data_IF_196686254603
#
_entry.id   IF_196686254603
#
_cell.length_a   1.000
_cell.length_b   1.000
_cell.length_c   1.000
_cell.angle_alpha   90.00
_cell.angle_beta   90.00
_cell.angle_gamma   90.00
#
_symmetry.space_group_name_H-M   'P 1'
#
loop_
_entity.id
_entity.type
_entity.pdbx_description
1 polymer ?
#
# COMPACT_ATOMS: atom_id res chain seq x y z
N UNK A 1 -7.69 23.31 6.67
CA UNK A 1 -7.53 22.08 8.11
C UNK A 1 -6.81 21.27 8.01
N UNK A 2 -5.82 20.94 9.02
CA UNK A 2 -4.88 20.31 9.37
C UNK A 2 -4.79 19.27 9.84
N UNK A 3 -4.99 18.02 9.38
CA UNK A 3 -4.84 16.41 9.78
C UNK A 3 -3.53 16.08 10.03
N UNK A 4 -3.15 15.60 11.32
CA UNK A 4 -2.18 14.92 11.96
C UNK A 4 -2.43 13.29 12.14
N UNK A 5 -1.26 12.73 11.74
CA UNK A 5 -1.55 11.42 12.28
C UNK A 5 -1.06 11.11 13.45
N UNK A 6 -1.97 10.53 14.24
CA UNK A 6 -1.40 10.00 16.08
C UNK A 6 -1.63 8.45 16.21
N UNK A 7 -1.18 7.88 15.39
CA UNK A 7 -1.49 6.54 15.60
C UNK A 7 -1.60 5.99 14.47
N UNK A 8 -0.74 4.71 14.91
CA UNK A 8 -0.83 3.59 13.19
C UNK A 8 -0.89 2.23 14.03
N UNK A 9 -1.77 1.52 12.78
CA UNK A 9 -0.72 -0.09 13.28
C UNK A 9 -1.29 -0.82 12.07
N UNK A 10 -0.54 -2.03 12.39
CA UNK A 10 -0.47 -3.13 11.04
C UNK A 10 -0.99 -4.60 11.51
N UNK A 11 -1.83 -5.32 10.55
CA UNK A 11 -1.87 -6.05 10.77
C UNK A 11 -1.86 -6.90 9.55
N UNK A 12 -0.83 -8.13 9.97
CA UNK A 12 -0.25 -9.22 8.82
C UNK A 12 -1.43 -10.28 8.66
N UNK A 13 -2.67 -10.47 7.68
CA UNK A 13 -3.62 -11.07 8.10
C UNK A 13 -4.23 -10.83 9.35
N UNK A 14 -4.41 -11.70 9.85
CA UNK A 14 -5.29 -11.87 11.19
C UNK A 14 -4.14 -11.65 12.75
N UNK A 15 -2.49 -11.30 12.39
CA UNK A 15 -2.02 -11.38 13.25
C UNK A 15 -1.82 -9.47 13.38
N UNK A 16 -2.16 -9.19 14.88
CA UNK A 16 -1.90 -7.85 15.03
C UNK A 16 -0.44 -7.39 15.47
N UNK A 17 -0.47 -6.67 15.38
CA UNK A 17 1.54 -6.06 14.53
C UNK A 17 1.48 -5.04 16.20
N UNK A 18 0.87 -4.56 16.57
CA UNK A 18 0.45 -3.12 17.64
C UNK A 18 1.71 -3.31 18.66
N UNK A 19 2.33 -4.32 19.34
CA UNK A 19 3.56 -4.28 19.85
C UNK A 19 4.70 -4.49 19.19
N UNK A 20 4.71 -5.09 18.10
CA UNK A 20 6.05 -5.18 17.23
C UNK A 20 6.38 -4.10 16.46
N UNK A 21 5.06 -3.71 15.93
CA UNK A 21 5.79 -2.28 14.42
C UNK A 21 6.56 -0.81 14.80
N UNK A 22 7.62 -1.41 14.17
CA UNK A 22 8.59 -0.01 14.13
C UNK A 22 8.59 1.09 13.61
N UNK A 23 8.20 0.65 11.93
CA UNK A 23 7.85 1.22 11.22
C UNK A 23 6.96 0.70 9.30
N UNK A 24 6.31 1.35 9.12
CA UNK A 24 5.40 0.93 7.83
C UNK A 24 5.62 2.01 6.88
N UNK A 25 5.73 2.09 5.49
CA UNK A 25 5.47 2.99 4.45
C UNK A 25 4.48 2.51 3.98
N UNK A 26 3.59 3.09 3.36
CA UNK A 26 2.30 2.40 2.24
C UNK A 26 3.04 2.88 1.39
N UNK A 27 2.24 2.17 -0.05
CA UNK A 27 2.90 2.10 -1.49
C UNK A 27 2.54 3.62 -1.81
N UNK A 28 3.87 3.54 -2.78
CA UNK A 28 4.59 4.97 -3.67
C UNK A 28 3.19 4.65 -4.96
N UNK A 29 2.32 5.83 -5.01
CA UNK A 29 1.54 5.90 -6.03
C UNK A 29 1.89 6.39 -7.73
N UNK A 30 2.57 5.66 -8.14
CA UNK A 30 3.43 6.23 -9.67
C UNK A 30 2.56 5.36 -11.26
N UNK A 31 2.49 6.28 -12.09
CA UNK A 31 2.23 6.17 -13.19
C UNK A 31 3.12 6.01 -13.81
N UNK A 32 3.15 4.79 -15.00
CA UNK A 32 3.86 4.69 -16.18
C UNK A 32 3.71 6.31 -17.36
N UNK A 33 5.13 6.61 -16.94
CA UNK A 33 4.31 7.99 -18.52
C UNK A 33 5.41 7.69 -19.85
N UNK A 34 4.40 7.99 -20.81
CA UNK A 34 5.15 8.67 -21.58
C UNK A 34 5.51 9.62 -22.33
N UNK A 35 6.62 10.43 -22.94
CA UNK A 35 6.85 11.56 -23.14
C UNK A 35 6.65 11.73 -24.93
N UNK A 36 5.25 12.78 -25.52
CA UNK A 36 4.94 12.90 -26.44
C UNK A 36 5.98 14.04 -27.03
N UNK A 37 6.34 14.28 -28.11
CA UNK A 37 7.17 15.44 -28.87
C UNK A 37 6.32 15.40 -29.93
N UNK A 38 6.33 17.27 -30.18
CA UNK A 38 5.70 17.76 -30.87
C UNK A 38 6.29 18.22 -31.69
N UNK A 39 6.05 18.42 -33.02
CA UNK A 39 7.06 19.02 -34.03
C UNK A 39 6.92 20.43 -33.95
N UNK A 40 6.15 20.81 -33.71
CA UNK A 40 6.38 22.15 -33.52
C UNK A 40 5.95 23.06 -32.13
N UNK A 41 5.86 22.21 -31.29
CA UNK A 41 5.36 22.60 -29.71
C UNK A 41 7.03 22.99 -29.05
N UNK A 42 6.97 24.17 -28.16
CA UNK A 42 8.09 24.76 -27.27
C UNK A 42 8.19 23.53 -26.13
N UNK A 43 7.31 22.85 -25.63
CA UNK A 43 7.38 21.75 -24.75
C UNK A 43 6.72 20.59 -25.05
N UNK A 44 7.28 19.31 -24.27
CA UNK A 44 6.83 18.51 -24.44
C UNK A 44 5.55 18.14 -23.40
N UNK A 45 5.19 17.09 -23.51
CA UNK A 45 3.92 16.62 -22.66
C UNK A 45 4.24 15.58 -22.57
N UNK A 46 4.13 15.05 -21.00
CA UNK A 46 4.26 13.65 -20.30
C UNK A 46 2.73 13.17 -20.27
N UNK A 47 2.68 11.92 -21.20
CA UNK A 47 1.51 11.43 -21.19
C UNK A 47 1.42 9.85 -19.96
N UNK A 48 0.59 10.21 -19.28
CA UNK A 48 -0.01 8.77 -17.69
C UNK A 48 -0.81 8.04 -18.12
N UNK A 49 0.04 6.41 -17.70
CA UNK A 49 -0.76 5.21 -18.15
C UNK A 49 -0.91 4.33 -17.20
N UNK A 50 -0.64 3.58 -17.27
CA UNK A 50 -1.32 2.23 -16.08
C UNK A 50 -0.33 2.64 -14.85
N UNK A 51 -0.71 2.70 -13.81
CA UNK A 51 0.09 2.31 -11.97
C UNK A 51 1.14 1.44 -12.24
N UNK A 52 2.25 1.64 -11.92
CA UNK A 52 3.57 1.23 -11.87
C UNK A 52 2.89 -0.22 -10.24
N UNK A 53 4.03 -1.07 -10.39
CA UNK A 53 3.79 -1.97 -9.54
C UNK A 53 4.07 -1.71 -7.69
N UNK A 54 3.35 -1.64 -6.73
CA UNK A 54 3.24 -1.05 -5.67
C UNK A 54 4.09 -2.12 -4.54
N UNK A 55 4.75 -1.73 -3.90
CA UNK A 55 5.36 -2.20 -2.55
C UNK A 55 5.29 -1.42 -1.48
N UNK A 56 5.04 -2.33 -0.40
CA UNK A 56 4.96 -1.89 1.08
C UNK A 56 6.37 -2.15 1.57
N UNK A 57 7.10 -1.40 2.54
CA UNK A 57 7.95 -1.75 3.32
C UNK A 57 7.43 -1.68 4.71
N UNK A 58 7.92 -2.60 5.28
CA UNK A 58 7.63 -2.51 6.86
C UNK A 58 9.11 -3.12 7.53
N UNK A 59 9.06 -2.87 9.03
CA UNK A 59 10.01 -3.02 9.75
C UNK A 59 9.09 -3.91 11.46
N UNK A 60 9.23 -4.69 11.86
CA UNK A 60 8.94 -4.89 13.22
C UNK A 60 10.55 -5.42 14.36
N UNK A 61 9.81 -4.84 15.41
CA UNK A 61 11.03 -5.15 17.01
C UNK A 61 10.64 -6.48 16.95
N UNK A 62 11.89 -7.05 17.39
CA UNK A 62 12.15 -8.87 17.56
C UNK A 62 12.21 -9.70 16.55
N UNK A 63 12.30 -10.66 16.12
CA UNK A 63 12.50 -11.98 15.74
C UNK A 63 11.09 -12.87 15.76
N UNK A 64 9.88 -12.95 14.76
CA UNK A 64 8.79 -12.96 14.85
C UNK A 64 8.99 -14.47 13.33
N UNK A 65 8.72 -15.63 13.59
CA UNK A 65 8.74 -16.77 12.88
C UNK A 65 7.64 -16.99 12.34
N UNK A 66 6.60 -16.54 12.92
CA UNK A 66 4.88 -16.32 12.07
C UNK A 66 4.75 -15.15 10.88
N UNK A 67 5.48 -14.19 11.09
CA UNK A 67 5.85 -13.36 10.18
C UNK A 67 7.15 -13.55 8.80
N UNK A 68 8.22 -14.80 9.04
CA UNK A 68 8.93 -15.02 8.28
C UNK A 68 8.46 -15.92 7.27
N UNK A 69 7.65 -16.67 7.88
CA UNK A 69 6.91 -18.34 7.46
C UNK A 69 6.14 -17.98 6.06
N UNK A 70 5.82 -16.23 5.99
CA UNK A 70 4.94 -16.24 5.02
C UNK A 70 5.86 -15.92 3.80
N UNK A 71 7.27 -15.62 3.82
CA UNK A 71 7.96 -15.51 2.96
C UNK A 71 8.12 -16.83 2.08
N UNK A 72 7.70 -17.28 0.73
CA UNK A 72 7.88 -18.02 0.07
C UNK A 72 6.42 -18.89 -0.43
N UNK A 73 5.51 -17.95 0.21
CA UNK A 73 4.17 -18.27 -0.34
C UNK A 73 4.02 -18.26 -1.82
N UNK A 74 3.38 -18.87 -2.87
CA UNK A 74 3.14 -19.01 -4.17
C UNK A 74 2.32 -17.71 -4.58
N UNK A 75 2.41 -17.40 -5.57
CA UNK A 75 1.11 -16.65 -6.20
C UNK A 75 -0.34 -16.96 -6.36
N UNK A 76 -1.32 -16.86 -5.80
CA UNK A 76 -2.38 -17.52 -6.22
C UNK A 76 -2.75 -17.80 -4.33
N UNK A 77 -1.58 -17.66 -3.33
CA UNK A 77 -1.92 -18.05 -1.93
C UNK A 77 -1.77 -16.50 -1.22
N UNK A 78 -2.53 -15.49 -1.63
CA UNK A 78 -2.09 -14.45 -1.61
C UNK A 78 -2.54 -13.85 0.20
N UNK A 79 -1.43 -13.25 0.90
CA UNK A 79 -1.61 -12.65 2.60
C UNK A 79 -2.08 -10.88 2.36
N UNK A 80 -3.60 -10.75 3.20
CA UNK A 80 -4.38 -9.27 3.24
C UNK A 80 -3.24 -8.89 4.67
N UNK A 81 -3.48 -7.79 4.13
CA UNK A 81 -2.34 -7.24 5.22
C UNK A 81 -3.40 -5.35 5.14
N UNK A 82 -3.68 -5.28 6.25
CA UNK A 82 -4.78 -3.99 6.87
C UNK A 82 -3.64 -2.67 8.19
N UNK A 83 -3.30 -1.82 7.29
CA UNK A 83 -2.83 -0.32 8.14
C UNK A 83 -4.07 0.32 8.26
N UNK A 84 -4.27 0.45 9.72
CA UNK A 84 -4.89 1.42 10.28
C UNK A 84 -4.49 2.63 10.98
N UNK A 85 -4.79 3.97 10.85
CA UNK A 85 -4.56 5.08 10.74
C UNK A 85 -5.10 6.10 11.71
N UNK A 86 -4.89 6.62 12.60
CA UNK A 86 -5.88 7.99 13.46
C UNK A 86 -5.36 8.97 13.02
N UNK A 87 -6.10 10.03 12.31
CA UNK A 87 -6.34 11.05 11.73
C UNK A 87 -6.66 12.38 12.82
N UNK A 88 -6.33 12.99 13.11
CA UNK A 88 -6.72 14.09 13.74
C UNK A 88 -6.71 15.19 13.46
N UNK A 89 -8.11 16.46 13.51
CA UNK A 89 -7.89 17.70 12.27
C UNK A 89 -7.59 18.33 14.07
N UNK A 90 -6.65 19.63 13.68
CA UNK A 90 -5.91 20.32 14.71
C UNK A 90 -7.09 21.10 14.87
N UNK A 91 -7.82 21.80 14.12
CA UNK A 91 -8.73 22.80 14.02
C UNK A 91 -9.77 22.42 15.08
N UNK A 92 -10.43 21.25 14.97
CA UNK A 92 -11.60 21.53 15.97
C UNK A 92 -11.62 19.78 16.99
N UNK A 93 -10.45 19.13 16.29
CA UNK A 93 -10.46 17.92 17.57
C UNK A 93 -10.67 16.68 17.28
N UNK A 94 -11.23 16.53 16.27
CA UNK A 94 -11.98 15.61 15.67
C UNK A 94 -11.26 14.23 15.07
N UNK A 95 -11.63 13.09 15.73
CA UNK A 95 -10.62 11.84 14.84
C UNK A 95 -11.43 11.43 13.68
N UNK A 96 -10.49 10.87 12.89
CA UNK A 96 -10.99 10.29 12.01
C UNK A 96 -10.30 8.74 11.77
N UNK A 97 -10.79 7.79 11.07
CA UNK A 97 -10.14 6.66 11.31
C UNK A 97 -9.18 6.40 9.28
N UNK A 98 -8.38 6.10 8.93
CA UNK A 98 -8.05 5.57 7.66
C UNK A 98 -7.82 4.14 7.39
N UNK A 99 -7.88 3.39 6.57
CA UNK A 99 -7.57 2.20 6.68
C UNK A 99 -7.51 1.72 5.32
N UNK A 100 -6.36 0.74 5.15
CA UNK A 100 -5.96 0.50 4.24
C UNK A 100 -5.56 -0.94 3.53
N UNK A 101 -5.89 -1.52 2.94
CA UNK A 101 -5.70 -3.04 2.73
C UNK A 101 -4.88 -2.92 1.46
N UNK A 102 -4.16 -4.04 1.64
CA UNK A 102 -2.75 -4.83 0.38
C UNK A 102 -3.47 -6.28 0.90
N UNK A 103 -3.17 -6.61 -0.82
CA UNK A 103 -3.81 -8.40 -0.82
C UNK A 103 -2.01 -7.99 -1.77
N UNK A 104 -1.61 -9.27 -1.23
CA UNK A 104 0.12 -9.08 -1.91
C UNK A 104 0.59 -10.65 -1.03
N UNK A 105 2.38 -10.44 -0.92
CA UNK A 105 3.05 -11.33 -0.86
C UNK A 105 4.42 -10.88 -0.07
N UNK A 106 4.58 -11.62 0.79
CA UNK A 106 5.74 -11.49 1.42
C UNK A 106 7.06 -11.41 0.52
N UNK A 107 7.41 -10.55 -0.40
CA UNK A 107 8.53 -10.97 -1.36
C UNK A 107 10.33 -10.74 -0.82
N UNK A 108 10.50 -10.12 0.29
CA UNK A 108 11.50 -9.70 0.96
C UNK A 108 11.45 -9.74 2.46
N UNK A 109 12.66 -10.61 3.24
CA UNK A 109 12.81 -10.76 4.21
C UNK A 109 14.27 -10.23 5.02
N UNK A 110 14.52 -9.19 5.51
CA UNK A 110 15.85 -9.23 5.71
C UNK A 110 16.16 -8.97 7.27
N UNK A 111 16.67 -10.77 8.11
CA UNK A 111 16.75 -10.18 9.52
C UNK A 111 18.48 -9.56 10.23
N UNK A 112 17.60 -8.97 11.14
CA UNK A 112 18.79 -7.96 12.11
C UNK A 112 19.80 -8.66 12.18
N UNK A 113 20.43 -6.85 12.55
CA UNK A 113 21.91 -7.57 12.65
C UNK A 113 21.73 -7.15 14.26
N UNK A 114 22.19 -8.56 14.98
CA UNK A 114 22.46 -8.80 15.94
C UNK A 114 24.06 -8.53 16.91
N UNK A 115 24.12 -7.34 17.92
CA UNK A 115 25.42 -6.95 18.24
C UNK A 115 25.14 -7.36 19.39
N UNK A 116 26.26 -7.91 20.06
CA UNK A 116 25.85 -8.54 21.82
C UNK A 116 24.14 -8.96 21.93
N UNK A 117 23.44 -8.33 22.89
CA UNK A 117 22.52 -8.96 23.63
C UNK A 117 21.25 -8.11 22.76
N UNK A 118 21.61 -7.00 21.55
CA UNK A 118 20.55 -6.42 21.05
C UNK A 118 20.36 -6.46 19.55
N UNK A 119 19.30 -6.60 19.00
CA UNK A 119 19.14 -6.59 17.13
C UNK A 119 18.60 -5.13 16.41
N UNK A 120 18.64 -5.24 15.35
CA UNK A 120 17.85 -4.28 15.12
C UNK A 120 16.54 -4.56 14.13
N UNK A 121 15.51 -3.48 14.10
CA UNK A 121 14.34 -4.50 14.03
C UNK A 121 14.36 -5.09 12.29
N UNK A 122 13.86 -6.33 12.27
CA UNK A 122 13.75 -7.26 11.31
C UNK A 122 12.78 -6.29 10.24
N UNK A 123 13.33 -6.36 8.70
CA UNK A 123 12.53 -5.80 7.89
C UNK A 123 12.50 -6.63 7.20
N UNK A 124 10.94 -6.08 6.55
CA UNK A 124 10.05 -6.86 5.67
C UNK A 124 9.64 -6.23 4.38
N UNK A 125 9.25 -6.91 2.73
CA UNK A 125 8.38 -6.18 1.96
C UNK A 125 7.34 -6.85 2.03
N UNK A 126 6.35 -6.06 1.28
CA UNK A 126 4.95 -6.42 0.57
C UNK A 126 5.45 -6.30 -0.92
N UNK A 127 5.19 -7.50 -1.87
CA UNK A 127 4.94 -7.19 -3.02
C UNK A 127 4.03 -7.76 -3.95
N UNK A 128 4.11 -7.78 -5.16
CA UNK A 128 3.20 -8.48 -6.36
C UNK A 128 1.73 -8.09 -5.12
N UNK A 129 1.67 -6.71 -5.12
CA UNK A 129 0.11 -5.96 -4.68
C UNK A 129 -0.61 -6.66 -5.55
N UNK A 130 -1.79 -7.07 -5.50
CA UNK A 130 -2.90 -6.97 -6.51
C UNK A 130 -3.94 -6.33 -6.69
N UNK A 131 -4.40 -6.08 -5.11
CA UNK A 131 -5.14 -5.33 -4.77
C UNK A 131 -4.92 -4.36 -3.40
N UNK A 132 -5.04 -2.95 -3.90
CA UNK A 132 -5.03 -2.15 -2.97
C UNK A 132 -6.73 -1.07 -2.59
N UNK A 133 -6.48 -0.87 -1.65
CA UNK A 133 -7.73 0.05 -1.02
C UNK A 133 -7.10 0.82 -0.02
N UNK A 134 -7.84 2.25 -0.48
CA UNK A 134 -7.57 3.34 0.86
C UNK A 134 -8.60 3.90 1.40
N UNK A 135 -9.80 3.69 2.54
CA UNK A 135 -10.83 4.15 3.21
C UNK A 135 -10.41 5.25 3.91
N UNK A 136 -10.95 5.91 4.22
CA UNK A 136 -11.03 7.75 4.92
C UNK A 136 -12.42 7.75 5.73
N UNK A 137 -12.21 7.54 7.10
CA UNK A 137 -13.92 7.16 7.50
C UNK A 137 -15.05 6.76 6.44
N UNK A 138 -14.67 5.50 6.08
CA UNK A 138 -15.84 4.68 5.81
C UNK A 138 -16.10 5.15 4.07
N UNK A 139 -15.14 6.27 3.78
CA UNK A 139 -15.36 6.36 2.29
C UNK A 139 -14.46 5.99 1.83
N UNK A 140 -14.55 5.67 0.50
CA UNK A 140 -13.65 4.86 -0.59
C UNK A 140 -12.92 5.86 -1.32
N UNK A 141 -11.32 6.24 -0.87
CA UNK A 141 -10.38 6.74 -1.47
C UNK A 141 -10.24 6.26 -3.04
N UNK A 142 -9.04 5.19 -2.80
CA UNK A 142 -8.83 4.69 -3.93
C UNK A 142 -9.11 3.19 -3.70
N UNK A 143 -9.32 2.86 -5.16
CA UNK A 143 -9.43 1.09 -5.33
C UNK A 143 -9.41 0.31 -6.36
N UNK A 144 -7.85 -0.44 -6.32
CA UNK A 144 -7.06 -0.90 -7.47
C UNK A 144 -7.24 -2.21 -7.08
N UNK A 145 -7.92 -3.15 -8.38
CA UNK A 145 -7.46 -4.28 -8.34
C UNK A 145 -7.58 -5.00 -10.07
N UNK A 146 -6.56 -5.88 -9.72
CA UNK A 146 -5.79 -6.43 -10.62
C UNK A 146 -6.53 -7.12 -11.39
N UNK A 147 -7.25 -8.30 -11.01
CA UNK A 147 -7.84 -9.31 -11.32
C UNK A 147 -8.94 -8.69 -11.95
N UNK A 148 -10.15 -8.06 -11.54
CA UNK A 148 -11.13 -7.83 -12.10
C UNK A 148 -10.95 -6.43 -12.60
N UNK A 149 -9.82 -5.66 -12.81
CA UNK A 149 -9.57 -4.40 -13.87
C UNK A 149 -9.81 -3.56 -13.27
N UNK A 150 -10.53 -3.00 -11.73
CA UNK A 150 -11.11 -2.23 -11.07
C UNK A 150 -10.08 -0.84 -10.65
N UNK A 151 -10.38 0.67 -11.50
CA UNK A 151 -9.91 1.73 -10.95
C UNK A 151 -10.85 2.58 -11.04
N UNK A 152 -10.83 2.81 -9.14
CA UNK A 152 -11.37 3.55 -8.51
C UNK A 152 -10.85 4.50 -7.45
N UNK A 153 -10.99 5.96 -8.01
CA UNK A 153 -10.00 7.16 -7.33
C UNK A 153 -11.67 8.26 -7.30
N UNK A 154 -11.29 8.17 -5.48
CA UNK A 154 -12.54 9.34 -4.87
C UNK A 154 -13.77 9.11 -5.54
N UNK A 155 -14.26 8.05 -5.60
CA UNK A 155 -15.80 7.72 -5.98
C UNK A 155 -16.14 7.60 -7.42
N UNK A 156 -15.45 8.19 -8.39
CA UNK A 156 -15.23 7.51 -9.72
C UNK A 156 -14.67 6.33 -10.41
N UNK A 157 -15.37 5.41 -10.73
CA UNK A 157 -15.17 4.56 -11.76
C UNK A 157 -14.42 5.02 -13.24
N UNK A 158 -13.16 4.74 -13.01
CA UNK A 158 -12.76 4.75 -14.29
C UNK A 158 -12.38 3.69 -15.25
N UNK A 159 -12.41 2.57 -14.39
CA UNK A 159 -12.73 1.13 -15.22
C UNK A 159 -13.82 0.30 -15.95
N UNK A 160 -14.57 1.11 -15.90
CA UNK A 160 -16.30 0.68 -16.32
C UNK A 160 -16.27 0.97 -17.69
N UNK A 161 -16.10 1.90 -18.05
CA UNK A 161 -16.24 2.40 -19.54
C UNK A 161 -14.88 1.49 -20.39
N UNK A 162 -13.62 1.85 -19.55
CA UNK A 162 -12.85 0.82 -20.59
C UNK A 162 -12.93 -0.74 -20.83
N UNK A 163 -13.49 -0.90 -19.52
CA UNK A 163 -13.45 -2.55 -19.76
C UNK A 163 -14.92 -2.86 -20.61
N UNK A 164 -15.65 -1.94 -20.70
CA UNK A 164 -16.79 -2.18 -21.51
C UNK A 164 -16.24 -2.15 -23.31
N UNK A 165 -15.25 -1.06 -23.56
CA UNK A 165 -14.38 -1.28 -24.78
C UNK A 165 -13.76 -1.91 -25.56
N UNK A 166 -12.54 -2.07 -23.91
CA UNK A 166 -12.08 -3.55 -24.47
C UNK A 166 -12.45 -4.73 -24.31
N UNK A 167 -13.84 -4.80 -23.85
CA UNK A 167 -14.41 -6.37 -23.54
C UNK A 167 -13.36 -7.27 -22.87
N UNK A 168 -13.45 -6.39 -21.53
CA UNK A 168 -12.39 -7.23 -20.57
C UNK A 168 -13.40 -7.56 -19.35
#
# INVERSE_FOLDING_TARGET
MDRIIQGANWYVDTLNQRLRLAEITLPELNRAKETLQMGGGFFNLSVPYEIEELEAPFSLNGSHEDIRSLFGREPGDWTTFYYYERLRDLTNGVNKGRVVILKGLVTTVTQPKVAGKKGDAAQYKVGSIVEYRDIVDGKEVHRFDLFNNHLVMNGVNYSQEHNEIIAA
#
